data_IF_277148488828
#
_entry.id   IF_277148488828
#
_cell.length_a   1.000
_cell.length_b   1.000
_cell.length_c   1.000
_cell.angle_alpha   90.00
_cell.angle_beta   90.00
_cell.angle_gamma   90.00
#
_symmetry.space_group_name_H-M   'P 1'
#
loop_
_entity.id
_entity.type
_entity.pdbx_description
1 polymer ?
#
# COMPACT_ATOMS: atom_id res chain seq x y z
N UNK A 1 -13.99 18.66 9.49
CA UNK A 1 -13.27 19.29 8.24
C UNK A 1 -13.58 18.16 7.02
N UNK A 2 -13.73 18.12 5.61
CA UNK A 2 -13.86 17.75 4.41
C UNK A 2 -12.76 17.36 4.30
N UNK A 3 -11.25 18.18 3.91
CA UNK A 3 -9.88 16.96 3.51
C UNK A 3 -10.02 16.05 4.86
N UNK A 4 -10.02 16.49 6.14
CA UNK A 4 -9.84 15.04 7.43
C UNK A 4 -10.30 13.89 6.99
N UNK A 5 -12.20 14.22 6.47
CA UNK A 5 -12.56 12.86 6.03
C UNK A 5 -11.85 12.30 5.01
N UNK A 6 -12.12 12.67 4.02
CA UNK A 6 -11.61 11.95 2.95
C UNK A 6 -10.23 11.24 2.89
N UNK A 7 -9.29 12.10 4.26
CA UNK A 7 -7.99 11.19 4.15
C UNK A 7 -8.38 10.24 5.28
N UNK A 8 -9.45 10.21 6.08
CA UNK A 8 -10.12 8.94 6.84
C UNK A 8 -10.26 7.77 6.00
N UNK A 9 -11.50 8.33 4.67
CA UNK A 9 -11.42 7.71 3.87
C UNK A 9 -10.54 6.08 3.36
N UNK A 10 -9.79 7.39 2.88
CA UNK A 10 -8.21 6.92 2.18
C UNK A 10 -7.70 6.17 2.94
N UNK A 11 -7.30 6.44 4.44
CA UNK A 11 -6.49 5.23 4.80
C UNK A 11 -7.29 4.30 6.02
N UNK A 12 -8.62 4.44 5.42
CA UNK A 12 -9.47 3.04 6.15
C UNK A 12 -9.27 2.15 4.59
N UNK A 13 -9.44 2.29 3.93
CA UNK A 13 -9.72 1.29 2.61
C UNK A 13 -8.16 1.11 2.26
N UNK A 14 -7.43 2.49 2.00
CA UNK A 14 -5.80 1.59 1.62
C UNK A 14 -5.09 0.89 1.91
N UNK A 15 -5.14 0.97 3.66
CA UNK A 15 -4.34 -0.06 4.55
C UNK A 15 -5.12 -1.78 4.25
N UNK A 16 -6.71 -1.65 3.91
CA UNK A 16 -6.66 -2.99 3.74
C UNK A 16 -6.27 -3.33 2.03
N UNK A 17 -6.26 -2.47 1.55
CA UNK A 17 -5.77 -2.92 0.24
C UNK A 17 -3.91 -3.32 -0.19
N UNK A 18 -3.86 -3.14 0.76
CA UNK A 18 -2.01 -2.78 0.96
C UNK A 18 -2.11 -3.88 1.40
N UNK A 19 -2.62 -3.71 2.79
CA UNK A 19 -1.95 -5.35 3.38
C UNK A 19 -2.53 -6.80 2.82
N UNK A 20 -3.32 -6.64 2.10
CA UNK A 20 -3.54 -8.09 1.21
C UNK A 20 -2.80 -7.98 -0.19
N UNK A 21 -1.75 -6.79 -0.57
CA UNK A 21 -1.03 -6.92 -1.45
C UNK A 21 0.07 -7.52 -0.60
N UNK A 22 0.24 -6.94 0.36
CA UNK A 22 1.91 -7.62 1.18
C UNK A 22 1.77 -8.87 1.56
N UNK A 23 0.48 -9.26 1.93
CA UNK A 23 0.34 -10.74 1.98
C UNK A 23 1.10 -11.83 0.93
N UNK A 24 0.14 -11.27 -0.26
CA UNK A 24 0.07 -11.86 -1.66
C UNK A 24 1.51 -11.92 -1.82
N UNK A 25 1.97 -10.60 -1.69
CA UNK A 25 3.75 -10.87 -2.13
C UNK A 25 4.54 -11.51 -1.52
N UNK A 26 4.42 -11.70 0.48
CA UNK A 26 5.17 -12.55 0.82
C UNK A 26 4.76 -14.13 0.95
N UNK A 27 3.55 -14.74 0.06
CA UNK A 27 3.10 -15.63 -0.33
C UNK A 27 4.26 -16.00 -1.23
N UNK A 28 4.32 -15.10 -2.10
CA UNK A 28 5.12 -16.13 -3.28
C UNK A 28 6.96 -15.53 -3.47
N UNK A 29 6.97 -14.69 -2.08
CA UNK A 29 8.60 -14.67 -2.16
C UNK A 29 9.20 -15.56 -1.11
N UNK A 30 10.15 -16.04 -1.42
CA UNK A 30 10.94 -17.33 -0.96
C UNK A 30 9.88 -18.54 -0.05
N UNK A 31 9.13 -18.53 -1.31
CA UNK A 31 7.96 -19.77 -1.38
C UNK A 31 7.42 -19.71 0.37
N UNK A 32 6.92 -18.24 0.33
CA UNK A 32 6.09 -17.98 1.71
C UNK A 32 6.71 -18.04 2.98
N UNK A 33 8.13 -18.24 3.13
CA UNK A 33 9.21 -18.54 4.16
C UNK A 33 8.72 -17.71 4.93
N UNK A 34 8.70 -16.09 4.69
CA UNK A 34 8.04 -15.11 5.55
C UNK A 34 6.82 -14.37 5.60
N UNK A 35 5.94 -15.01 5.27
CA UNK A 35 4.27 -14.53 5.20
C UNK A 35 3.57 -15.00 6.35
N UNK A 36 4.30 -14.47 7.48
CA UNK A 36 3.84 -14.02 8.61
C UNK A 36 3.27 -12.92 9.16
N UNK A 37 2.37 -13.00 10.03
CA UNK A 37 1.57 -11.38 10.39
C UNK A 37 2.88 -10.70 11.42
N UNK A 38 3.61 -11.39 11.54
CA UNK A 38 4.78 -9.76 11.86
C UNK A 38 5.37 -9.51 11.14
N UNK A 39 5.92 -10.42 10.11
CA UNK A 39 6.24 -9.51 9.16
C UNK A 39 6.17 -9.27 8.15
N UNK A 40 4.43 -9.22 7.81
CA UNK A 40 3.54 -8.19 7.64
C UNK A 40 2.97 -6.82 7.67
N UNK A 41 3.32 -6.90 9.29
CA UNK A 41 3.15 -5.85 9.77
C UNK A 41 4.80 -4.79 9.56
N UNK A 42 5.61 -5.42 9.67
CA UNK A 42 7.08 -4.93 9.34
C UNK A 42 7.21 -4.44 8.47
N UNK A 43 6.35 -5.02 7.36
CA UNK A 43 6.54 -4.55 5.83
C UNK A 43 5.83 -3.47 5.87
N UNK A 44 4.15 -3.33 6.64
CA UNK A 44 3.59 -1.97 6.42
C UNK A 44 4.56 -0.64 7.03
N UNK A 45 5.32 -1.07 7.85
CA UNK A 45 5.84 -0.18 8.30
C UNK A 45 6.53 0.69 7.72
N UNK A 46 6.81 0.39 6.47
CA UNK A 46 8.10 1.28 5.24
C UNK A 46 7.24 2.07 4.65
N UNK A 47 8.03 3.24 4.41
CA UNK A 47 7.69 3.99 3.50
C UNK A 47 6.60 3.82 2.58
N UNK A 48 6.25 4.17 1.98
CA UNK A 48 4.82 3.94 0.84
C UNK A 48 5.61 3.94 -0.50
N UNK A 49 6.46 4.83 -0.86
CA UNK A 49 7.55 4.52 -2.19
C UNK A 49 8.43 3.13 -1.63
N UNK A 50 8.71 2.95 -0.93
CA UNK A 50 9.06 1.61 -0.78
C UNK A 50 8.43 0.31 -1.60
N UNK A 51 7.37 0.37 -0.63
CA UNK A 51 6.70 -0.63 -0.35
C UNK A 51 5.93 -1.01 -1.90
N UNK A 52 5.82 0.42 -2.72
CA UNK A 52 5.16 0.21 -4.28
C UNK A 52 6.28 -0.26 -4.79
N UNK A 53 7.25 -0.26 -4.57
CA UNK A 53 8.48 -0.29 -5.31
C UNK A 53 8.97 -2.17 -5.42
N UNK A 54 8.75 -2.56 -3.63
CA UNK A 54 9.07 -4.08 -3.77
C UNK A 54 7.81 -4.80 -4.66
N UNK A 55 6.48 -4.38 -3.98
CA UNK A 55 4.86 -4.93 -5.03
C UNK A 55 5.19 -4.63 -6.11
N UNK A 56 5.57 -3.80 -6.96
CA UNK A 56 5.29 -3.92 -8.47
C UNK A 56 6.92 -4.19 -8.98
N UNK A 57 7.67 -5.18 -8.21
CA UNK A 57 8.26 -5.95 -9.10
C UNK A 57 7.69 -7.17 -9.64
N UNK A 58 6.54 -7.47 -9.14
CA UNK A 58 5.66 -8.15 -9.80
C UNK A 58 4.88 -8.00 -10.55
N UNK A 59 4.60 -8.30 -11.79
CA UNK A 59 3.58 -7.86 -12.48
C UNK A 59 2.34 -8.18 -11.69
N UNK A 60 1.82 -9.05 -11.72
CA UNK A 60 0.27 -9.65 -10.62
C UNK A 60 0.22 -8.66 -10.32
N UNK A 61 0.79 -8.26 -8.86
CA UNK A 61 0.95 -7.27 -7.98
C UNK A 61 1.19 -5.62 -8.47
N UNK A 62 1.42 -5.68 -9.66
CA UNK A 62 1.36 -4.25 -9.93
C UNK A 62 0.12 -3.73 -10.34
N UNK A 63 -0.74 -4.77 -11.13
CA UNK A 63 -1.62 -4.75 -11.80
C UNK A 63 -2.80 -4.30 -10.71
N UNK A 64 -2.62 -5.30 -9.72
CA UNK A 64 -3.32 -5.70 -8.49
C UNK A 64 -3.78 -3.75 -7.83
N UNK A 65 -2.55 -3.62 -8.06
CA UNK A 65 -2.02 -2.06 -6.84
C UNK A 65 -2.27 -0.90 -7.95
N UNK A 66 -2.35 -1.07 -9.42
CA UNK A 66 -3.06 -0.16 -10.13
C UNK A 66 -4.06 1.13 -9.88
N UNK A 67 -4.96 0.86 -9.58
CA UNK A 67 -5.76 1.62 -8.80
C UNK A 67 -5.09 2.55 -7.89
N UNK A 68 -4.74 1.94 -6.96
CA UNK A 68 -4.30 2.41 -5.73
C UNK A 68 -3.12 3.10 -5.47
N UNK A 69 -2.93 3.05 -7.04
CA UNK A 69 -1.79 4.54 -6.87
C UNK A 69 -1.77 5.08 -7.71
N UNK A 70 -3.00 5.27 -8.65
CA UNK A 70 -2.93 6.17 -8.99
C UNK A 70 -3.35 7.30 -8.48
N UNK A 71 -4.82 6.33 -7.04
CA UNK A 71 -5.21 7.24 -6.34
C UNK A 71 -4.17 8.01 -5.32
N UNK A 72 -2.86 7.33 -5.38
CA UNK A 72 -1.90 7.91 -3.98
C UNK A 72 -1.90 9.33 -4.71
N UNK A 73 -1.28 8.99 -6.00
CA UNK A 73 -0.27 10.27 -6.86
C UNK A 73 -1.16 11.27 -7.35
N UNK A 74 -2.22 10.73 -7.53
CA UNK A 74 -3.31 11.79 -8.21
C UNK A 74 -4.10 12.66 -7.40
N UNK A 75 -4.38 12.12 -6.18
CA UNK A 75 -5.39 12.63 -5.36
C UNK A 75 -4.92 12.91 -4.02
N UNK A 76 -4.40 11.34 -3.11
CA UNK A 76 -4.42 11.28 -1.71
C UNK A 76 -3.25 11.55 -1.08
N UNK A 77 -2.68 11.64 -1.75
CA UNK A 77 -1.05 12.32 -2.16
C UNK A 77 -0.71 13.82 -2.02
N UNK A 78 -1.29 13.86 -2.52
CA UNK A 78 -1.58 15.63 -2.42
C UNK A 78 -2.11 15.83 -1.26
N UNK A 79 -3.17 15.39 -0.66
CA UNK A 79 -3.91 15.80 0.69
C UNK A 79 -3.17 15.44 2.00
N UNK A 80 -2.66 14.08 1.82
CA UNK A 80 -1.18 13.88 2.85
C UNK A 80 -0.25 15.01 2.89
N UNK A 81 -0.01 15.76 1.92
CA UNK A 81 1.05 16.04 1.72
C UNK A 81 1.10 17.31 2.62
N UNK A 82 0.03 18.20 3.12
CA UNK A 82 -0.66 19.12 3.71
C UNK A 82 -0.15 20.59 2.96
N UNK A 83 -0.90 20.82 1.75
CA UNK A 83 -0.40 22.24 1.10
C UNK A 83 -0.50 23.23 1.58
N UNK A 84 0.51 24.00 1.95
CA UNK A 84 0.70 25.40 2.47
C UNK A 84 -1.07 26.18 2.33
#
# INVERSE_FOLDING_TARGET
LPDIQKQGDFFVESPIILLAAIIWYLRIYKDGKYCTFPHAIEFLNKPYADIFTILTSYPSLENYLSPFMDAWQGGAQDQLQVRP
#
